data_IF_244218900182
#
_entry.id   IF_244218900182
#
_cell.length_a   1.000
_cell.length_b   1.000
_cell.length_c   1.000
_cell.angle_alpha   90.00
_cell.angle_beta   90.00
_cell.angle_gamma   90.00
#
_symmetry.space_group_name_H-M   'P 1'
#
loop_
_entity.id
_entity.type
_entity.pdbx_description
1 polymer ?
#
# COMPACT_ATOMS: atom_id res chain seq x y z
N UNK A 1 -6.88 2.67 0.92
CA UNK A 1 -6.83 1.26 2.17
C UNK A 1 -6.50 0.15 1.32
N UNK A 2 -6.06 -0.96 1.78
CA UNK A 2 -5.35 -2.35 1.33
C UNK A 2 -6.07 -3.33 2.52
N UNK A 3 -5.90 -4.37 1.77
CA UNK A 3 -6.45 -5.28 2.11
C UNK A 3 -5.54 -6.23 3.85
N UNK A 4 -4.56 -5.56 3.86
CA UNK A 4 -3.69 -6.15 4.69
C UNK A 4 -4.23 -5.49 6.01
N UNK A 5 -4.62 -3.96 6.20
CA UNK A 5 -5.17 -3.12 6.84
C UNK A 5 -6.35 -4.05 7.65
N UNK A 6 -7.07 -4.25 6.76
CA UNK A 6 -8.24 -5.12 6.80
C UNK A 6 -7.96 -6.40 7.65
N UNK A 7 -7.38 -7.46 7.43
CA UNK A 7 -7.41 -8.20 7.98
C UNK A 7 -6.51 -7.65 9.67
N UNK A 8 -5.25 -6.77 10.06
CA UNK A 8 -5.05 -6.52 10.96
C UNK A 8 -6.30 -5.89 11.78
N UNK A 9 -7.46 -5.23 10.95
CA UNK A 9 -8.52 -4.74 11.92
C UNK A 9 -9.79 -6.21 13.04
N UNK A 10 -9.33 -6.77 11.69
CA UNK A 10 -10.21 -8.42 11.65
C UNK A 10 -9.38 -9.33 13.06
N UNK A 11 -8.40 -9.37 12.95
CA UNK A 11 -7.40 -9.63 13.87
C UNK A 11 -7.46 -8.95 15.34
N UNK A 12 -7.41 -7.62 15.30
CA UNK A 12 -7.79 -6.83 16.44
C UNK A 12 -8.96 -6.79 16.84
N UNK A 13 -10.52 -7.40 16.36
CA UNK A 13 -11.43 -7.34 17.13
C UNK A 13 -12.16 -5.51 16.87
N UNK A 14 -11.57 -5.41 15.33
CA UNK A 14 -11.60 -3.70 15.65
C UNK A 14 -12.75 -3.24 14.39
N UNK A 15 -13.48 -2.58 14.72
CA UNK A 15 -14.55 -1.93 13.51
C UNK A 15 -13.20 -1.28 12.50
N UNK A 16 -13.93 -1.16 11.22
CA UNK A 16 -12.95 -0.21 9.98
C UNK A 16 -13.79 0.51 9.91
N UNK A 17 -13.59 2.44 9.32
CA UNK A 17 -13.82 3.27 8.57
C UNK A 17 -14.93 2.86 7.56
N UNK A 18 -16.14 3.22 7.79
CA UNK A 18 -17.31 2.70 6.84
C UNK A 18 -17.43 2.91 5.34
N UNK A 19 -16.11 4.12 5.06
CA UNK A 19 -15.64 4.02 3.44
C UNK A 19 -14.85 3.70 2.79
N UNK A 20 -14.24 2.42 3.94
CA UNK A 20 -13.55 1.84 3.51
C UNK A 20 -14.18 0.67 2.38
N UNK A 21 -14.88 -0.05 2.76
CA UNK A 21 -16.06 -1.16 2.20
C UNK A 21 -17.06 -1.69 2.10
N UNK A 22 -17.56 -2.16 1.50
CA UNK A 22 -18.91 -2.48 1.17
C UNK A 22 -19.27 -4.09 1.55
N UNK A 23 -20.42 -3.95 2.31
CA UNK A 23 -20.77 -5.68 2.09
C UNK A 23 -21.60 -6.20 1.08
N UNK A 24 -21.86 -7.19 0.88
CA UNK A 24 -22.34 -8.52 -0.30
C UNK A 24 -23.71 -7.53 -0.75
N UNK A 25 -24.10 -6.68 -0.16
CA UNK A 25 -25.55 -5.32 -1.19
C UNK A 25 -24.72 -4.27 -1.04
N UNK A 26 -23.62 -4.24 -1.61
CA UNK A 26 -23.25 -2.83 -1.82
C UNK A 26 -23.62 -1.79 -0.72
N UNK A 27 -23.49 -1.97 0.12
CA UNK A 27 -24.13 -1.22 1.41
C UNK A 27 -22.68 -0.93 2.07
N UNK A 28 -22.45 0.21 2.50
CA UNK A 28 -21.14 0.47 3.57
C UNK A 28 -21.32 0.03 4.69
N UNK A 29 -19.60 -0.63 5.29
CA UNK A 29 -20.16 -1.80 6.11
C UNK A 29 -18.63 -0.98 7.15
N UNK A 30 -18.85 -1.66 8.66
CA UNK A 30 -17.62 -1.63 9.78
C UNK A 30 -17.35 -2.57 9.99
N UNK A 31 -17.81 -3.61 9.24
CA UNK A 31 -17.81 -5.11 9.90
C UNK A 31 -16.56 -5.84 9.00
N UNK A 32 -15.53 -6.04 9.41
CA UNK A 32 -14.08 -6.64 8.81
C UNK A 32 -13.92 -7.74 8.43
N UNK A 33 -14.91 -8.83 8.62
CA UNK A 33 -15.38 -9.78 8.17
C UNK A 33 -16.12 -9.82 6.94
N UNK A 34 -17.10 -9.37 7.34
CA UNK A 34 -18.37 -9.45 6.07
C UNK A 34 -17.49 -8.31 5.09
N UNK A 35 -16.74 -7.13 4.93
CA UNK A 35 -15.56 -6.76 3.95
C UNK A 35 -14.77 -7.56 3.72
N UNK A 36 -14.38 -8.40 4.12
CA UNK A 36 -12.98 -9.68 3.50
C UNK A 36 -13.73 -10.35 2.85
N UNK A 37 -14.85 -11.33 3.30
CA UNK A 37 -15.07 -12.30 3.00
C UNK A 37 -16.66 -12.72 1.78
N UNK A 38 -16.96 -11.40 2.12
CA UNK A 38 -18.15 -11.48 1.28
C UNK A 38 -18.75 -9.93 0.49
N UNK A 39 -17.71 -9.08 0.73
CA UNK A 39 -17.82 -7.25 0.40
C UNK A 39 -17.11 -7.23 -0.49
N UNK A 40 -16.86 -5.84 -0.60
CA UNK A 40 -15.94 -4.96 -1.88
C UNK A 40 -15.09 -4.19 -0.98
N UNK A 41 -13.82 -3.91 -1.73
CA UNK A 41 -13.32 -3.05 -1.14
C UNK A 41 -13.65 -1.47 -2.09
N UNK A 42 -13.76 -0.19 -1.36
CA UNK A 42 -14.58 0.94 -2.26
C UNK A 42 -12.69 1.80 -2.78
N UNK A 43 -13.20 2.43 -3.85
CA UNK A 43 -12.16 2.87 -4.21
C UNK A 43 -11.80 4.70 -4.08
N UNK A 44 -10.53 4.53 -3.64
CA UNK A 44 -9.80 5.88 -3.20
C UNK A 44 -10.60 6.73 -4.22
N UNK A 45 -11.29 8.11 -4.08
CA UNK A 45 -11.81 9.40 -4.42
C UNK A 45 -13.08 8.64 -5.26
N UNK A 46 -13.86 7.15 -5.34
CA UNK A 46 -14.63 6.90 -6.23
C UNK A 46 -14.73 6.97 -7.88
N UNK A 47 -15.30 7.30 -8.48
CA UNK A 47 -14.90 6.84 -9.97
C UNK A 47 -13.89 7.05 -10.51
N UNK A 48 -12.78 8.44 -9.70
CA UNK A 48 -11.72 8.81 -10.39
C UNK A 48 -10.56 7.69 -10.10
N UNK A 49 -11.11 7.36 -8.34
CA UNK A 49 -10.02 6.06 -7.98
C UNK A 49 -10.34 5.04 -9.22
N UNK A 50 -11.46 4.37 -8.91
CA UNK A 50 -11.56 3.24 -10.04
C UNK A 50 -10.77 3.51 -12.01
N UNK A 51 -10.81 5.23 -12.05
CA UNK A 51 -10.15 5.24 -13.48
C UNK A 51 -9.14 4.70 -13.48
N UNK A 52 -8.38 5.53 -12.14
CA UNK A 52 -6.85 4.89 -12.37
C UNK A 52 -6.36 3.68 -12.23
N UNK A 53 -7.48 3.08 -11.10
CA UNK A 53 -7.29 1.44 -11.19
C UNK A 53 -7.03 1.01 -12.59
N UNK A 54 -8.03 1.81 -13.23
CA UNK A 54 -8.55 0.22 -14.72
C UNK A 54 -7.14 0.92 -15.53
N UNK A 55 -6.38 2.33 -15.37
CA UNK A 55 -5.17 1.95 -15.69
C UNK A 55 -4.03 1.37 -15.60
N UNK A 56 -3.84 1.21 -14.44
CA UNK A 56 -3.20 -0.28 -13.92
C UNK A 56 -3.44 -1.40 -14.59
N UNK A 57 -4.51 -1.78 -14.39
CA UNK A 57 -4.98 -3.12 -15.29
C UNK A 57 -4.74 -3.03 -16.59
N UNK A 58 -4.80 -1.90 -17.32
CA UNK A 58 -4.50 -1.82 -18.85
C UNK A 58 -3.06 -2.34 -19.10
N UNK A 59 -2.44 -1.13 -18.22
CA UNK A 59 -1.02 -1.65 -18.53
C UNK A 59 -0.40 -2.69 -17.51
N UNK A 60 -0.87 -3.03 -16.66
CA UNK A 60 0.24 -4.81 -15.99
C UNK A 60 -0.26 -5.36 -16.94
N UNK A 61 -1.91 -5.93 -16.84
CA UNK A 61 -2.83 -6.85 -17.31
C UNK A 61 -2.98 -6.89 -18.80
N UNK A 62 -3.81 -5.96 -19.02
CA UNK A 62 -4.32 -6.57 -20.83
C UNK A 62 -2.68 -6.15 -21.49
N UNK A 63 -1.86 -4.85 -21.31
CA UNK A 63 -0.67 -4.72 -22.32
C UNK A 63 0.19 -5.54 -22.46
N UNK A 64 0.40 -6.24 -21.29
CA UNK A 64 1.30 -7.59 -20.99
C UNK A 64 1.23 -8.70 -21.54
N UNK A 65 -0.54 -9.14 -22.09
CA UNK A 65 -0.41 -10.04 -21.93
C UNK A 65 -1.11 -11.11 -21.20
N UNK A 66 -1.16 -10.62 -19.80
CA UNK A 66 -1.63 -11.43 -18.71
C UNK A 66 -2.69 -11.64 -18.53
N UNK A 67 -3.29 -12.34 -17.53
CA UNK A 67 -4.82 -11.76 -16.78
C UNK A 67 -5.18 -10.76 -16.38
N UNK A 68 -6.41 -10.19 -16.30
CA UNK A 68 -6.95 -9.02 -15.92
C UNK A 68 -8.25 -9.37 -15.63
N UNK A 69 -8.80 -8.88 -14.93
CA UNK A 69 -10.25 -8.56 -13.99
C UNK A 69 -10.14 -9.96 -13.29
N UNK A 70 -11.49 -10.45 -13.87
CA UNK A 70 -12.33 -11.37 -13.21
C UNK A 70 -11.49 -12.89 -13.71
N UNK A 71 -10.62 -12.75 -14.30
CA UNK A 71 -9.61 -13.83 -14.95
C UNK A 71 -8.69 -14.13 -14.16
N UNK A 72 -7.94 -12.99 -13.30
CA UNK A 72 -7.12 -13.35 -12.28
C UNK A 72 -7.56 -14.03 -11.15
N UNK A 73 -7.46 -15.33 -10.85
CA UNK A 73 -7.68 -16.23 -10.11
C UNK A 73 -7.86 -15.81 -8.29
N UNK A 74 -9.01 -16.04 -7.40
CA UNK A 74 -8.81 -15.52 -6.39
C UNK A 74 -7.68 -15.87 -5.66
N UNK A 75 -6.83 -15.57 -4.63
CA UNK A 75 -5.95 -16.14 -3.49
C UNK A 75 -6.88 -16.67 -2.58
N UNK A 76 -6.83 -18.23 -2.86
CA UNK A 76 -7.91 -18.96 -1.77
C UNK A 76 -7.04 -18.94 -0.24
N UNK A 77 -5.40 -19.23 -0.71
CA UNK A 77 -4.57 -19.42 0.62
C UNK A 77 -3.45 -18.69 0.70
N UNK A 78 -2.96 -17.70 1.58
CA UNK A 78 -2.35 -16.88 1.35
C UNK A 78 -0.95 -17.63 1.83
N UNK A 79 0.08 -17.44 0.61
CA UNK A 79 1.24 -18.03 0.60
C UNK A 79 1.09 -19.36 0.44
N UNK A 80 0.01 -19.90 0.00
CA UNK A 80 0.07 -21.89 -0.29
C UNK A 80 -0.15 -21.79 -1.85
N UNK A 81 -0.82 -20.90 -2.70
CA UNK A 81 -0.51 -20.52 -3.87
C UNK A 81 -0.05 -19.63 -4.68
N UNK A 82 0.47 -19.71 -6.17
CA UNK A 82 1.18 -18.36 -6.58
C UNK A 82 0.27 -17.42 -7.22
N UNK A 83 0.91 -16.66 -7.00
CA UNK A 83 0.14 -15.11 -7.00
C UNK A 83 0.25 -15.59 -8.58
N UNK A 84 -0.24 -15.08 -9.77
CA UNK A 84 -0.90 -14.72 -10.69
C UNK A 84 -0.92 -13.47 -10.74
N UNK A 85 0.27 -12.42 -11.37
CA UNK A 85 0.21 -11.50 -11.13
C UNK A 85 1.08 -10.74 -12.46
N UNK A 86 0.63 -9.59 -12.88
CA UNK A 86 1.40 -8.90 -14.08
C UNK A 86 1.78 -7.74 -13.89
N UNK A 87 2.96 -6.98 -14.05
CA UNK A 87 3.62 -5.48 -13.64
C UNK A 87 3.88 -4.84 -14.88
N UNK A 88 4.00 -3.90 -14.63
CA UNK A 88 4.77 -2.48 -15.55
C UNK A 88 5.32 -1.48 -14.92
N UNK A 89 6.73 -1.50 -15.92
CA UNK A 89 7.64 -0.65 -15.21
C UNK A 89 7.71 0.55 -16.38
N UNK A 90 7.98 1.75 -15.85
CA UNK A 90 8.18 2.33 -17.21
C UNK A 90 9.66 3.20 -16.33
N UNK A 91 10.83 3.34 -17.39
CA UNK A 91 11.49 4.43 -16.50
C UNK A 91 11.83 5.90 -17.64
N UNK A 92 11.81 6.60 -17.44
CA UNK A 92 12.01 7.71 -17.94
C UNK A 92 13.41 8.82 -17.55
N UNK A 93 13.83 8.92 -18.26
CA UNK A 93 15.21 10.22 -18.62
C UNK A 93 14.56 11.40 -18.44
N UNK A 94 14.90 11.53 -17.67
CA UNK A 94 14.78 13.87 -17.45
C UNK A 94 15.72 14.30 -18.41
N UNK A 95 16.67 13.47 -18.78
CA UNK A 95 17.63 14.62 -19.54
C UNK A 95 17.60 15.23 -21.23
N UNK A 96 16.68 13.55 -21.24
CA UNK A 96 16.22 13.86 -22.75
C UNK A 96 14.98 15.11 -22.93
N UNK A 97 14.41 15.91 -21.64
CA UNK A 97 13.72 16.87 -22.03
C UNK A 97 14.14 18.00 -21.69
N UNK A 98 15.28 17.96 -20.95
CA UNK A 98 16.06 19.25 -20.40
C UNK A 98 17.24 18.77 -19.51
N UNK A 99 18.20 19.88 -19.41
CA UNK A 99 19.43 19.70 -18.54
C UNK A 99 18.53 19.20 -17.12
N UNK A 100 19.74 17.98 -16.76
CA UNK A 100 19.27 17.39 -15.18
C UNK A 100 19.49 18.12 -14.31
N UNK A 101 20.75 19.22 -14.44
CA UNK A 101 20.51 20.27 -13.27
C UNK A 101 19.04 21.38 -13.10
N UNK A 102 18.43 21.60 -14.45
CA UNK A 102 16.98 22.51 -14.07
C UNK A 102 16.30 21.36 -13.94
N UNK A 103 16.33 20.27 -14.35
CA UNK A 103 15.28 19.19 -13.65
C UNK A 103 15.00 19.21 -12.58
N UNK A 104 16.13 18.78 -11.77
CA UNK A 104 16.63 19.19 -10.34
C UNK A 104 15.86 20.27 -9.57
N UNK A 105 16.43 21.44 -9.92
CA UNK A 105 15.80 22.63 -9.61
C UNK A 105 14.77 23.04 -9.36
N UNK A 106 13.98 22.41 -10.57
CA UNK A 106 12.73 22.53 -10.65
C UNK A 106 11.47 21.82 -9.61
N UNK A 107 12.11 20.41 -9.36
CA UNK A 107 11.61 19.82 -8.39
C UNK A 107 11.86 20.30 -7.13
N UNK A 108 12.75 20.63 -6.67
CA UNK A 108 13.10 21.99 -5.37
C UNK A 108 12.22 23.02 -5.27
N UNK A 109 12.17 23.48 -6.52
CA UNK A 109 11.23 24.49 -5.63
C UNK A 109 9.99 23.88 -5.80
N UNK A 110 9.41 22.82 -6.51
CA UNK A 110 7.86 22.36 -6.34
C UNK A 110 7.87 21.79 -4.89
N UNK A 111 8.62 21.35 -4.46
CA UNK A 111 9.11 20.56 -3.08
C UNK A 111 8.84 21.98 -2.18
N UNK A 112 9.32 23.14 -2.19
CA UNK A 112 9.13 24.20 -1.45
C UNK A 112 7.78 24.83 -1.75
N UNK A 113 7.42 24.90 -2.85
CA UNK A 113 6.21 25.43 -2.55
C UNK A 113 5.04 24.39 -1.80
N UNK A 114 5.08 22.78 -2.25
CA UNK A 114 3.98 22.31 -0.89
C UNK A 114 4.73 22.69 -0.21
N UNK A 115 5.53 22.22 0.74
CA UNK A 115 6.06 22.67 1.94
C UNK A 115 6.20 24.08 2.72
N UNK A 116 5.42 25.20 2.02
CA UNK A 116 5.33 26.62 2.22
C UNK A 116 3.55 26.71 2.04
N UNK A 117 2.96 25.55 1.89
CA UNK A 117 1.70 25.46 1.56
C UNK A 117 0.76 26.47 2.67
N UNK A 118 -0.56 27.32 3.06
CA UNK A 118 -1.08 27.27 3.42
C UNK A 118 -1.60 25.90 4.19
N UNK A 119 -1.70 25.74 5.80
CA UNK A 119 -1.87 24.49 6.73
C UNK A 119 -3.62 24.79 6.93
N UNK A 120 -4.40 23.41 6.72
CA UNK A 120 -5.22 23.16 7.56
C UNK A 120 -5.06 23.38 9.23
N UNK A 121 -6.56 23.47 9.42
CA UNK A 121 -6.38 23.44 10.61
C UNK A 121 -5.91 22.43 11.83
N UNK A 122 -5.19 22.59 12.39
CA UNK A 122 -4.34 21.43 13.24
C UNK A 122 -3.37 20.23 12.47
N UNK A 123 -2.88 21.57 11.56
CA UNK A 123 -2.28 20.47 10.96
C UNK A 123 -0.60 21.51 10.84
N UNK A 124 0.27 20.72 11.43
CA UNK A 124 1.78 21.02 11.69
C UNK A 124 2.47 21.41 10.71
N UNK A 125 2.44 20.25 9.47
CA UNK A 125 3.03 20.45 8.85
C UNK A 125 2.86 19.84 7.35
N UNK A 126 3.05 19.58 6.34
CA UNK A 126 2.31 19.21 5.16
C UNK A 126 3.78 18.08 4.73
N UNK A 127 3.61 17.31 4.38
CA UNK A 127 4.35 16.14 3.70
C UNK A 127 4.55 15.86 2.08
N UNK A 128 5.83 15.96 1.53
CA UNK A 128 5.85 15.22 0.10
C UNK A 128 5.67 13.86 0.24
N UNK A 129 5.14 13.17 -1.49
CA UNK A 129 5.20 12.12 -1.32
C UNK A 129 6.62 10.86 -0.93
N UNK A 130 6.83 9.93 -0.38
CA UNK A 130 7.63 9.51 0.06
C UNK A 130 8.72 10.31 1.25
N UNK A 131 8.11 11.42 1.99
CA UNK A 131 8.71 12.32 2.65
C UNK A 131 9.02 11.36 4.37
N UNK A 132 7.23 10.95 4.49
CA UNK A 132 7.26 9.80 6.10
C UNK A 132 7.79 8.41 5.83
N UNK A 133 8.03 7.95 4.29
CA UNK A 133 8.37 6.73 4.71
C UNK A 133 10.10 6.97 4.57
N UNK A 134 10.75 7.93 4.31
CA UNK A 134 11.90 8.41 4.23
C UNK A 134 12.50 8.71 5.74
N UNK A 135 11.86 9.56 6.44
CA UNK A 135 11.89 9.76 7.94
C UNK A 135 11.95 8.30 8.66
N UNK A 136 10.83 7.56 8.47
CA UNK A 136 10.99 6.19 8.88
C UNK A 136 11.97 5.31 8.74
N UNK A 137 12.15 5.24 7.65
CA UNK A 137 13.57 4.61 7.38
C UNK A 137 14.45 4.99 8.10
N UNK A 138 15.23 6.24 8.37
CA UNK A 138 16.18 7.04 9.27
C UNK A 138 15.87 6.53 10.37
N UNK A 139 15.05 6.64 10.68
CA UNK A 139 14.78 6.15 12.44
C UNK A 139 14.66 4.54 12.51
N UNK A 140 14.46 3.84 11.63
CA UNK A 140 14.15 2.30 12.03
C UNK A 140 16.03 1.75 11.72
N UNK A 141 16.61 2.50 10.90
CA UNK A 141 18.25 2.34 10.53
C UNK A 141 18.83 2.70 11.72
N UNK A 142 18.42 3.33 12.90
CA UNK A 142 18.85 3.95 13.82
C UNK A 142 18.50 3.05 15.47
N UNK A 143 17.10 3.00 15.58
CA UNK A 143 16.25 2.50 16.54
C UNK A 143 16.35 1.22 16.74
N UNK A 144 16.19 0.35 14.99
CA UNK A 144 15.99 -1.29 14.65
C UNK A 144 14.16 -1.03 13.87
N UNK A 145 13.86 -2.30 13.89
CA UNK A 145 12.29 -1.92 13.39
C UNK A 145 11.74 -2.50 14.77
N UNK A 146 10.22 -2.02 14.77
CA UNK A 146 9.35 -2.63 16.09
C UNK A 146 8.48 -3.30 15.76
N UNK A 147 8.97 -5.02 16.67
CA UNK A 147 7.72 -5.63 16.20
C UNK A 147 6.63 -6.01 17.50
N UNK A 148 5.37 -6.04 17.01
CA UNK A 148 4.49 -6.40 17.98
C UNK A 148 4.86 -8.07 18.64
N UNK A 149 4.61 -8.11 20.09
CA UNK A 149 4.77 -9.27 20.02
C UNK A 149 4.23 -10.38 19.69
N UNK A 150 3.18 -10.30 18.86
CA UNK A 150 2.07 -11.52 17.96
C UNK A 150 3.23 -12.09 16.86
N UNK A 151 3.88 -10.86 16.11
CA UNK A 151 4.72 -11.28 15.04
C UNK A 151 6.33 -11.74 15.54
N UNK A 152 6.61 -11.18 16.69
CA UNK A 152 7.74 -11.89 17.27
C UNK A 152 7.66 -13.23 17.28
N UNK A 153 6.64 -13.91 18.14
CA UNK A 153 6.44 -14.86 18.35
C UNK A 153 6.11 -15.99 16.99
N UNK A 154 5.37 -15.74 16.46
CA UNK A 154 5.32 -15.93 14.80
C UNK A 154 6.51 -16.04 14.14
N UNK A 155 7.44 -15.34 14.66
CA UNK A 155 8.68 -15.42 13.67
C UNK A 155 9.82 -16.58 14.50
N UNK A 156 9.52 -16.94 16.02
CA UNK A 156 10.27 -17.26 16.68
C UNK A 156 9.78 -19.02 16.51
N UNK A 157 8.34 -19.71 16.17
CA UNK A 157 8.19 -20.35 15.99
C UNK A 157 8.53 -20.81 14.79
N UNK A 158 8.71 -20.08 13.38
CA UNK A 158 9.31 -20.40 11.93
C UNK A 158 10.52 -20.68 12.07
N UNK A 159 11.49 -19.66 13.02
CA UNK A 159 12.55 -20.39 13.21
C UNK A 159 13.00 -21.81 14.02
N UNK A 160 11.99 -22.27 14.75
CA UNK A 160 12.86 -23.52 14.90
C UNK A 160 12.13 -24.54 14.29
N UNK A 161 10.85 -24.29 13.94
CA UNK A 161 10.18 -25.28 12.17
C UNK A 161 11.52 -25.08 11.34
N UNK A 162 12.18 -24.15 11.07
CA UNK A 162 13.24 -24.14 9.89
C UNK A 162 14.75 -24.46 10.28
N UNK A 163 14.69 -25.21 11.91
CA UNK A 163 16.13 -24.91 12.38
C UNK A 163 17.10 -23.84 11.93
N UNK A 164 16.01 -22.48 11.88
CA UNK A 164 17.30 -21.33 11.85
C UNK A 164 17.73 -20.53 13.46
N UNK A 165 18.41 -20.24 13.74
CA UNK A 165 19.03 -19.60 14.86
C UNK A 165 17.99 -17.77 14.53
N UNK A 166 17.51 -17.84 15.64
CA UNK A 166 16.73 -16.44 16.07
C UNK A 166 17.09 -15.97 17.25
N UNK A 167 18.15 -14.72 16.73
CA UNK A 167 18.58 -14.01 17.99
C UNK A 167 18.49 -12.70 18.09
N UNK A 168 17.14 -11.74 17.74
CA UNK A 168 16.97 -10.25 17.90
C UNK A 168 17.32 -9.92 18.93
N UNK A 169 18.14 -9.37 19.14
CA UNK A 169 18.77 -7.93 20.23
C UNK A 169 17.93 -7.02 20.04
#
# INVERSE_FOLDING_TARGET
>A
MAGGKLRLALKKGKPIPPDWALDRHGVPTTDPDEAIFHGFLQWAGGYKGFGLATVVEVLGGVLSGGLFGSDVPPMKSFGQEPLITSAFYLALDPAQFMPLDEFCRRIDRLVEMVKKSELARGVDEVFIAGEIEFRRRADRLRDGIPLSQVVFKELETLAEESAVTFDLV
#
